data_IF_572100305107
#
_entry.id   IF_572100305107
#
_cell.length_a   1.000
_cell.length_b   1.000
_cell.length_c   1.000
_cell.angle_alpha   90.00
_cell.angle_beta   90.00
_cell.angle_gamma   90.00
#
_symmetry.space_group_name_H-M   'P 1'
#
loop_
_entity.id
_entity.type
_entity.pdbx_description
1 polymer ?
#
# COMPACT_ATOMS: atom_id res chain seq x y z
N UNK A 1 5.56 17.16 4.91
CA UNK A 1 4.13 17.88 5.02
C UNK A 1 3.65 17.24 6.17
N UNK A 2 2.84 18.44 7.07
CA UNK A 2 2.74 18.53 8.43
C UNK A 2 1.00 17.32 8.01
N UNK A 3 0.88 16.56 8.55
CA UNK A 3 -0.50 15.60 8.40
C UNK A 3 -1.65 15.94 9.07
N UNK A 4 -1.53 16.85 10.18
CA UNK A 4 -2.89 17.94 10.76
C UNK A 4 -3.32 18.80 10.19
N UNK A 5 -2.65 18.98 8.92
CA UNK A 5 -2.95 20.51 7.50
C UNK A 5 -3.46 19.83 6.59
N UNK A 6 -3.81 18.67 6.55
CA UNK A 6 -3.63 17.69 5.31
C UNK A 6 -4.92 17.24 5.46
N UNK A 7 -6.12 17.84 4.58
CA UNK A 7 -7.84 17.27 4.59
C UNK A 7 -7.49 16.46 4.44
N UNK A 8 -8.64 15.29 4.73
CA UNK A 8 -8.72 13.88 4.08
C UNK A 8 -9.02 13.40 2.97
N UNK A 9 -9.52 14.46 1.83
CA UNK A 9 -9.79 14.43 1.16
C UNK A 9 -8.51 14.36 -0.47
N UNK A 10 -7.67 15.40 0.24
CA UNK A 10 -6.56 15.44 -0.33
C UNK A 10 -5.52 14.22 -0.33
N UNK A 11 -5.66 13.51 0.75
CA UNK A 11 -5.05 12.41 0.87
C UNK A 11 -5.38 11.37 0.69
N UNK A 12 -6.80 11.50 0.79
CA UNK A 12 -7.84 10.60 -0.62
C UNK A 12 -7.45 10.43 -2.25
N UNK A 13 -7.39 11.90 -2.69
CA UNK A 13 -7.21 12.13 -4.03
C UNK A 13 -5.75 11.87 -4.51
N UNK A 14 -4.41 11.90 -3.64
CA UNK A 14 -3.26 11.65 -3.90
C UNK A 14 -3.03 10.43 -3.87
N UNK A 15 -3.67 9.02 -2.88
CA UNK A 15 -3.38 8.12 -2.71
C UNK A 15 -3.92 7.14 -4.04
N UNK A 16 -5.12 7.53 -4.62
CA UNK A 16 -6.03 6.79 -5.86
C UNK A 16 -5.48 7.36 -7.18
N UNK A 17 -3.82 8.10 -7.17
CA UNK A 17 -3.83 8.87 -8.10
C UNK A 17 -3.12 7.99 -9.23
N UNK A 18 -3.52 7.18 -10.13
CA UNK A 18 -3.72 5.68 -10.71
C UNK A 18 -3.07 6.09 -12.00
N UNK A 19 -1.47 5.99 -12.42
CA UNK A 19 -0.89 6.35 -13.13
C UNK A 19 -1.36 5.90 -14.56
N UNK A 20 -1.78 6.79 -15.89
CA UNK A 20 -2.13 5.88 -16.71
C UNK A 20 -3.65 6.37 -16.79
N UNK A 21 -4.55 6.47 -15.77
CA UNK A 21 -5.76 6.85 -15.82
C UNK A 21 -6.14 8.44 -14.93
N UNK A 22 -5.34 8.40 -14.09
CA UNK A 22 -5.12 10.32 -13.25
C UNK A 22 -3.90 10.95 -13.51
N UNK A 23 -4.02 12.30 -13.51
CA UNK A 23 -2.53 13.13 -13.13
C UNK A 23 -2.37 12.89 -11.54
N UNK A 24 -0.71 12.54 -11.51
CA UNK A 24 -0.96 12.87 -10.12
C UNK A 24 -0.85 14.33 -9.40
N UNK A 25 -1.03 14.11 -7.69
CA UNK A 25 -1.68 15.48 -7.05
C UNK A 25 -0.96 15.85 -6.19
N UNK A 26 -0.41 16.99 -6.80
CA UNK A 26 0.94 17.87 -6.22
C UNK A 26 2.06 16.61 -6.29
N UNK A 27 2.72 16.49 -7.22
CA UNK A 27 3.72 15.06 -7.69
C UNK A 27 3.54 14.11 -6.74
N UNK A 28 2.32 13.71 -5.73
CA UNK A 28 2.38 12.58 -5.32
C UNK A 28 1.33 11.66 -6.39
N UNK A 29 1.84 10.10 -6.39
CA UNK A 29 1.30 9.55 -7.37
C UNK A 29 0.47 7.95 -6.65
N UNK A 30 -0.24 6.86 -6.91
CA UNK A 30 -1.11 6.42 -6.11
C UNK A 30 0.18 5.73 -5.52
N UNK A 31 -0.66 5.14 -4.17
CA UNK A 31 -0.19 4.42 -3.54
C UNK A 31 0.28 2.90 -3.82
N UNK A 32 -0.59 2.43 -4.81
CA UNK A 32 -0.31 0.75 -5.25
C UNK A 32 1.28 0.35 -5.99
N UNK A 33 1.95 1.94 -6.09
CA UNK A 33 3.00 2.06 -7.30
C UNK A 33 3.95 1.38 -6.03
N UNK A 34 3.68 2.00 -4.35
CA UNK A 34 4.90 1.24 -3.34
C UNK A 34 4.62 -0.23 -3.02
N UNK A 35 3.12 -0.23 -2.56
CA UNK A 35 2.08 -1.17 -1.97
C UNK A 35 0.64 -1.25 -2.07
N UNK A 36 0.29 -1.95 -3.27
CA UNK A 36 -1.37 -1.91 -3.69
C UNK A 36 -2.05 -3.30 -2.46
N UNK A 37 -0.99 -3.84 -1.56
CA UNK A 37 -1.52 -4.32 0.01
C UNK A 37 -0.75 -4.05 0.98
N UNK A 38 -1.32 -3.01 1.62
CA UNK A 38 -0.70 -2.37 2.65
C UNK A 38 -0.61 -2.81 4.37
N UNK A 39 -0.76 -4.31 4.05
CA UNK A 39 -1.03 -5.13 5.46
C UNK A 39 0.23 -5.13 6.12
N UNK A 40 1.20 -5.58 5.19
CA UNK A 40 2.81 -5.34 5.77
C UNK A 40 3.39 -4.50 6.25
N UNK A 41 2.98 -3.20 5.85
CA UNK A 41 3.61 -2.05 6.00
C UNK A 41 2.65 -1.03 7.07
N UNK A 42 1.28 -1.44 7.33
CA UNK A 42 0.62 -1.53 8.58
C UNK A 42 1.15 -2.28 10.08
N UNK A 43 1.33 -3.49 9.60
CA UNK A 43 1.56 -4.24 11.08
C UNK A 43 3.26 -3.94 11.52
N UNK A 44 4.13 -3.61 10.19
CA UNK A 44 5.54 -2.70 10.51
C UNK A 44 4.89 -1.14 11.15
N UNK A 45 4.43 -0.69 10.91
CA UNK A 45 3.99 1.11 11.60
C UNK A 45 3.76 0.67 12.95
N UNK A 46 2.53 -0.59 12.65
CA UNK A 46 1.88 -0.44 14.28
C UNK A 46 3.26 -1.06 15.32
N UNK A 47 4.12 -1.77 14.97
CA UNK A 47 4.89 -2.47 16.31
C UNK A 47 6.57 -1.22 16.33
N UNK A 48 6.54 -0.19 15.11
CA UNK A 48 7.15 0.79 14.63
C UNK A 48 6.88 1.97 16.22
N UNK A 49 5.52 2.21 15.88
CA UNK A 49 4.55 3.13 16.32
C UNK A 49 4.85 3.06 18.38
N UNK A 50 4.94 1.31 18.33
CA UNK A 50 4.81 0.78 19.80
C UNK A 50 6.06 0.91 20.23
N UNK A 51 7.37 0.71 19.44
CA UNK A 51 8.75 0.99 19.74
C UNK A 51 9.05 2.24 20.17
N UNK A 52 8.35 3.35 19.41
CA UNK A 52 8.56 5.14 19.86
C UNK A 52 7.75 5.09 21.24
N UNK A 53 6.72 4.89 21.35
CA UNK A 53 5.72 5.23 22.46
C UNK A 53 6.61 4.68 23.99
N UNK A 54 6.87 3.65 23.84
CA UNK A 54 7.87 2.87 25.01
C UNK A 54 8.90 3.81 25.35
N UNK A 55 9.60 4.23 23.85
CA UNK A 55 11.19 5.01 24.50
C UNK A 55 10.79 6.52 24.36
N UNK A 56 9.30 7.19 24.68
CA UNK A 56 9.18 8.09 25.20
C UNK A 56 8.17 7.83 26.39
N UNK A 57 8.06 6.70 27.18
CA UNK A 57 7.81 6.49 29.21
C UNK A 57 5.98 6.45 28.51
N UNK A 58 5.32 6.69 26.98
CA UNK A 58 4.00 6.30 27.09
C UNK A 58 3.78 4.77 27.23
N UNK A 59 2.56 4.56 27.93
CA UNK A 59 2.01 3.37 28.04
C UNK A 59 1.28 2.80 27.13
N UNK A 60 2.02 2.12 26.35
CA UNK A 60 0.95 1.27 25.12
C UNK A 60 1.12 -0.28 25.34
N UNK A 61 -0.22 -0.75 25.66
CA UNK A 61 -0.10 -1.91 25.96
C UNK A 61 -1.03 -2.71 25.00
N UNK A 62 -1.21 -2.05 23.90
CA UNK A 62 -2.37 -2.60 22.66
C UNK A 62 -1.64 -3.94 21.46
N UNK A 63 -2.49 -4.25 21.84
CA UNK A 63 -2.08 -5.84 21.04
C UNK A 63 -2.89 -6.33 19.87
N UNK A 64 -2.59 -6.95 19.10
CA UNK A 64 -3.54 -7.25 17.59
C UNK A 64 -3.92 -8.86 17.45
N UNK A 65 -5.08 -8.36 18.29
CA UNK A 65 -5.85 -9.92 17.95
C UNK A 65 -6.30 -10.93 16.66
N UNK A 66 -6.08 -9.91 15.75
CA UNK A 66 -6.55 -9.89 14.47
C UNK A 66 -6.01 -9.55 13.14
N UNK A 67 -5.95 -9.67 12.30
CA UNK A 67 -5.53 -9.25 11.03
C UNK A 67 -6.79 -9.72 9.82
N UNK A 68 -7.10 -8.52 9.21
CA UNK A 68 -7.97 -8.74 8.41
C UNK A 68 -7.86 -8.36 7.22
N UNK A 69 -7.55 -8.62 6.00
CA UNK A 69 -6.82 -7.82 4.62
C UNK A 69 -8.43 -8.15 3.50
N UNK A 70 -8.26 -7.34 2.95
CA UNK A 70 -9.46 -7.42 1.67
C UNK A 70 -8.50 -6.86 0.22
N UNK A 71 -8.88 -8.18 -0.53
CA UNK A 71 -8.30 -7.71 -1.73
C UNK A 71 -9.68 -7.64 -3.14
N UNK A 72 -9.16 -6.63 -4.19
CA UNK A 72 -10.25 -5.95 -4.99
C UNK A 72 -10.77 -7.73 -5.74
N UNK A 73 -10.18 -8.54 -5.78
CA UNK A 73 -9.71 -9.62 -6.62
C UNK A 73 -8.26 -9.61 -7.66
N UNK A 74 -8.57 -10.50 -8.08
CA UNK A 74 -6.93 -10.76 -9.13
C UNK A 74 -8.26 -11.62 -10.49
N UNK A 75 -7.60 -11.13 -11.51
CA UNK A 75 -7.54 -12.07 -12.97
C UNK A 75 -7.41 -13.54 -13.10
N UNK A 76 -8.42 -14.11 -13.62
CA UNK A 76 -8.07 -15.28 -13.80
C UNK A 76 -6.76 -15.53 -14.90
N UNK A 77 -5.82 -16.26 -14.35
CA UNK A 77 -4.72 -17.45 -15.34
C UNK A 77 -5.22 -17.70 -16.75
N UNK A 78 -4.72 -16.59 -17.70
CA UNK A 78 -5.31 -17.45 -19.37
C UNK A 78 -3.82 -18.42 -19.74
N UNK A 79 -3.77 -19.31 -19.27
CA UNK A 79 -3.39 -20.40 -20.18
C UNK A 79 -2.97 -19.85 -21.35
N UNK A 80 -1.85 -19.43 -21.63
CA UNK A 80 -1.31 -19.22 -22.82
C UNK A 80 -0.75 -20.50 -23.69
N UNK A 81 -1.11 -20.69 -24.79
CA UNK A 81 -0.36 -21.86 -25.25
C UNK A 81 1.27 -21.76 -25.44
N UNK A 82 1.75 -23.04 -25.43
CA UNK A 82 3.33 -22.97 -25.69
C UNK A 82 3.52 -22.49 -26.62
N UNK A 83 4.91 -21.60 -26.04
CA UNK A 83 5.39 -20.83 -26.93
C UNK A 83 6.68 -21.26 -27.59
N UNK A 84 6.61 -21.72 -28.69
CA UNK A 84 7.47 -22.38 -29.93
C UNK A 84 8.49 -21.38 -29.82
N UNK A 85 9.59 -22.09 -29.74
CA UNK A 85 10.80 -21.00 -29.48
C UNK A 85 12.49 -21.86 -30.69
N UNK A 86 11.38 -22.29 -31.24
CA UNK A 86 11.98 -22.72 -32.83
C UNK A 86 12.86 -21.07 -33.53
N UNK A 87 13.86 -20.91 -33.18
CA UNK A 87 14.64 -19.87 -33.82
C UNK A 87 15.45 -20.34 -35.16
N UNK A 88 14.97 -20.48 -36.22
CA UNK A 88 15.98 -20.76 -37.23
C UNK A 88 16.90 -20.04 -36.84
N UNK A 89 18.41 -21.06 -37.43
CA UNK A 89 19.35 -20.25 -37.87
C UNK A 89 19.48 -20.53 -39.37
#
# INVERSE_FOLDING_TARGET
MNPEKILVWKAARATSAAPVFFESFHGLADGAIFCNNPCLTLLTEFFRLQKIERHKNIRNDDKIGCVITIGSGVEPSLQLGGIDINLRR
#
